data_IF_415601858548
#
_entry.id   IF_415601858548
#
_cell.length_a   1.000
_cell.length_b   1.000
_cell.length_c   1.000
_cell.angle_alpha   90.00
_cell.angle_beta   90.00
_cell.angle_gamma   90.00
#
_symmetry.space_group_name_H-M   'P 1'
#
loop_
_entity.id
_entity.type
_entity.pdbx_description
1 polymer ?
#
# COMPACT_ATOMS: atom_id res chain seq x y z
N UNK A 1 -9.56 5.21 19.14
CA UNK A 1 -9.19 4.10 18.09
C UNK A 1 -7.91 3.52 18.05
N UNK A 2 -8.32 2.37 17.44
CA UNK A 2 -7.11 1.14 17.54
C UNK A 2 -5.80 1.28 16.62
N UNK A 3 -4.50 0.63 17.20
CA UNK A 3 -3.99 0.43 16.06
C UNK A 3 -4.80 -0.20 15.21
N UNK A 4 -5.35 -1.33 15.42
CA UNK A 4 -6.08 -2.15 14.26
C UNK A 4 -6.63 -1.71 13.60
N UNK A 5 -7.52 -0.77 13.74
CA UNK A 5 -7.56 0.34 12.21
C UNK A 5 -6.80 1.42 11.29
N UNK A 6 -5.97 1.58 12.11
CA UNK A 6 -5.26 1.86 10.95
C UNK A 6 -3.97 1.26 10.48
N UNK A 7 -3.70 -0.25 10.67
CA UNK A 7 -3.38 -1.11 10.24
C UNK A 7 -4.14 -1.89 9.14
N UNK A 8 -5.93 -1.92 9.26
CA UNK A 8 -6.38 -2.40 7.99
C UNK A 8 -6.44 -1.27 7.02
N UNK A 9 -6.63 0.27 7.45
CA UNK A 9 -6.59 0.99 6.44
C UNK A 9 -5.46 0.73 5.72
N UNK A 10 -3.90 0.73 6.48
CA UNK A 10 -2.77 0.33 5.41
C UNK A 10 -2.75 -1.06 4.62
N UNK A 11 -2.97 -2.13 5.18
CA UNK A 11 -3.32 -2.98 4.16
C UNK A 11 -4.37 -2.82 3.32
N UNK A 12 -5.70 -2.46 3.91
CA UNK A 12 -6.62 -2.11 2.11
C UNK A 12 -5.87 -0.90 0.99
N UNK A 13 -4.91 0.28 1.88
CA UNK A 13 -4.15 0.50 0.30
C UNK A 13 -3.12 -0.16 -0.02
N UNK A 14 -2.55 -0.87 0.19
CA UNK A 14 -1.33 -1.33 -0.24
C UNK A 14 -2.18 -2.62 -1.28
N UNK A 15 -3.02 -3.10 -0.66
CA UNK A 15 -4.17 -4.12 -1.26
C UNK A 15 -4.26 -3.53 -2.61
N UNK A 16 -5.09 -1.86 -2.75
CA UNK A 16 -5.02 -1.27 -3.73
C UNK A 16 -4.33 -1.01 -4.98
N UNK A 17 -2.99 -1.35 -4.54
CA UNK A 17 -1.97 -1.23 -5.21
C UNK A 17 -1.11 0.08 -5.08
N UNK A 18 -1.37 1.12 -3.96
CA UNK A 18 -0.53 2.32 -3.51
C UNK A 18 0.20 1.88 -2.87
N UNK A 19 1.97 2.72 -3.09
CA UNK A 19 3.11 2.76 -2.92
C UNK A 19 3.21 2.49 -1.63
N UNK A 20 4.32 2.09 -0.81
CA UNK A 20 4.71 2.08 0.72
C UNK A 20 4.44 3.91 0.71
N UNK A 21 5.37 4.27 0.30
CA UNK A 21 5.49 5.86 0.35
C UNK A 21 4.13 6.79 0.15
N UNK A 22 3.73 6.31 -0.66
CA UNK A 22 2.35 7.16 -0.58
C UNK A 22 0.97 7.19 0.46
N UNK A 23 1.16 5.52 1.18
CA UNK A 23 0.62 5.23 2.10
C UNK A 23 0.94 5.70 3.49
N UNK A 24 2.31 5.97 3.82
CA UNK A 24 2.81 6.39 4.93
C UNK A 24 2.82 7.92 4.94
N UNK A 25 2.75 8.55 3.83
CA UNK A 25 2.21 10.04 3.88
C UNK A 25 0.29 10.20 3.82
N UNK A 26 -0.01 9.13 3.35
CA UNK A 26 -1.36 9.10 3.81
C UNK A 26 -1.94 9.05 5.44
N UNK A 27 -1.38 8.22 6.17
CA UNK A 27 -1.55 7.63 7.75
C UNK A 27 -0.70 8.55 8.37
N UNK A 28 0.61 9.11 8.06
CA UNK A 28 1.07 10.38 8.74
C UNK A 28 2.11 9.00 9.38
N UNK A 29 2.69 7.74 8.78
CA UNK A 29 3.43 7.20 9.79
C UNK A 29 5.27 6.85 8.67
N UNK A 30 5.96 6.48 8.98
CA UNK A 30 6.97 5.90 8.31
C UNK A 30 7.28 4.96 7.81
N UNK A 31 7.79 5.10 6.37
CA UNK A 31 7.62 3.76 5.34
C UNK A 31 8.09 2.44 6.04
N UNK A 32 9.11 2.77 6.80
CA UNK A 32 9.46 1.65 7.63
C UNK A 32 8.07 0.79 8.08
N UNK A 33 7.40 1.40 9.25
CA UNK A 33 6.42 1.02 9.51
C UNK A 33 5.51 0.72 9.38
N UNK A 34 4.86 1.41 7.63
CA UNK A 34 3.93 0.79 6.64
C UNK A 34 4.26 -0.31 6.12
N UNK A 35 5.97 -0.46 5.54
CA UNK A 35 6.41 -1.54 5.44
C UNK A 35 6.07 -2.90 6.09
N UNK A 36 6.54 -2.76 7.44
CA UNK A 36 6.11 -3.78 8.47
C UNK A 36 4.63 -4.15 8.50
N UNK A 37 3.89 -3.21 8.71
CA UNK A 37 2.14 -3.91 9.26
C UNK A 37 2.06 -4.28 7.23
N UNK A 38 2.37 -3.72 6.68
CA UNK A 38 1.56 -4.73 5.44
C UNK A 38 2.39 -6.35 5.34
N UNK A 39 4.05 -6.21 5.70
CA UNK A 39 4.61 -7.62 5.75
C UNK A 39 3.77 -8.41 6.77
N UNK A 40 3.57 -7.86 7.77
CA UNK A 40 2.66 -8.88 8.58
C UNK A 40 1.26 -9.35 8.31
N UNK A 41 0.63 -8.78 7.40
CA UNK A 41 -0.60 -9.14 6.49
C UNK A 41 -0.35 -10.01 5.16
N UNK A 42 0.98 -10.04 4.97
CA UNK A 42 1.28 -10.85 3.67
C UNK A 42 1.43 -9.75 2.55
N UNK A 43 1.67 -8.98 2.34
CA UNK A 43 2.01 -7.82 1.73
C UNK A 43 2.96 -7.17 1.74
N UNK A 44 4.62 -8.15 1.75
CA UNK A 44 5.53 -7.66 1.04
C UNK A 44 5.99 -7.89 0.01
N UNK A 45 5.78 -8.75 -0.81
CA UNK A 45 6.02 -8.74 -2.18
C UNK A 45 6.10 -7.86 -2.68
N UNK A 46 7.29 -7.24 -2.95
CA UNK A 46 7.46 -6.06 -3.64
C UNK A 46 7.28 -6.09 -5.00
N UNK A 47 7.56 -7.39 -5.79
CA UNK A 47 6.75 -7.72 -6.70
C UNK A 47 5.40 -7.77 -7.45
N UNK A 48 4.88 -7.81 -6.43
CA UNK A 48 3.04 -7.54 -6.13
C UNK A 48 2.79 -6.28 -6.54
N UNK A 49 3.15 -5.38 -5.09
CA UNK A 49 3.41 -4.36 -5.57
C UNK A 49 3.60 -3.39 -6.04
N UNK A 50 4.87 -3.77 -6.75
CA UNK A 50 5.43 -3.02 -8.18
C UNK A 50 3.97 -3.41 -9.36
N UNK A 51 3.62 -4.64 -9.44
CA UNK A 51 2.77 -5.16 -10.60
C UNK A 51 1.48 -4.67 -10.24
N UNK A 52 1.22 -4.39 -9.35
CA UNK A 52 -0.53 -3.48 -8.74
C UNK A 52 -0.08 -2.14 -9.28
N UNK A 53 0.57 -1.46 -8.98
CA UNK A 53 0.65 -0.37 -9.33
C UNK A 53 0.94 -0.15 -10.47
N UNK A 54 1.93 -0.69 -11.39
CA UNK A 54 2.26 -0.45 -12.89
C UNK A 54 0.59 -1.33 -13.39
N UNK A 55 -0.16 -1.98 -13.28
CA UNK A 55 -1.07 -2.28 -13.56
C UNK A 55 -2.19 -1.14 -13.85
N UNK A 56 -2.38 -0.42 -12.39
CA UNK A 56 -3.00 0.95 -12.32
C UNK A 56 -2.43 1.66 -12.83
N UNK A 57 -1.51 2.21 -13.32
CA UNK A 57 -0.56 3.21 -14.30
C UNK A 57 -1.11 3.03 -15.64
N UNK A 58 -0.96 1.86 -16.25
CA UNK A 58 -1.61 1.57 -17.28
C UNK A 58 -3.08 1.33 -18.00
N UNK A 59 -3.60 1.12 -16.40
CA UNK A 59 -5.76 1.53 -16.82
C UNK A 59 -5.38 2.69 -16.99
N UNK A 60 -4.98 3.53 -16.55
CA UNK A 60 -4.98 5.44 -16.17
C UNK A 60 -4.55 5.78 -17.48
N UNK A 61 -3.67 5.46 -17.99
CA UNK A 61 -3.23 5.69 -19.20
C UNK A 61 -4.29 5.20 -20.72
N UNK A 62 -5.02 3.90 -20.51
CA UNK A 62 -5.53 3.61 -21.53
C UNK A 62 -7.00 4.35 -20.86
N UNK A 63 -7.62 4.71 -19.87
CA UNK A 63 -8.52 5.59 -19.98
C UNK A 63 -8.86 6.85 -20.05
N UNK A 64 -7.21 7.10 -20.47
CA UNK A 64 -7.05 8.87 -20.61
C UNK A 64 -7.02 9.02 -22.10
#
# INVERSE_FOLDING_TARGET
MSENTTNQMIVTMLAEGNPVWFVAAMVKMSSHDVYMVGRAAGYPDKFKLRRAVWARQQSERLAA
#
